data_IF_401020634683
#
_entry.id   IF_401020634683
#
_cell.length_a   1.000
_cell.length_b   1.000
_cell.length_c   1.000
_cell.angle_alpha   90.00
_cell.angle_beta   90.00
_cell.angle_gamma   90.00
#
_symmetry.space_group_name_H-M   'P 1'
#
loop_
_entity.id
_entity.type
_entity.pdbx_description
1 polymer ?
#
# COMPACT_ATOMS: atom_id res chain seq x y z
N UNK A 1 -8.73 -28.99 0.14
CA UNK A 1 -7.12 -28.97 -0.03
C UNK A 1 -6.07 -27.90 0.91
N UNK A 2 -5.19 -27.97 1.37
CA UNK A 2 -5.11 -26.69 2.29
C UNK A 2 -3.91 -26.19 1.39
N UNK A 3 -3.52 -26.77 0.12
CA UNK A 3 -2.96 -25.89 -0.81
C UNK A 3 -3.62 -25.19 -2.22
N UNK A 4 -4.96 -25.25 -1.86
CA UNK A 4 -5.74 -24.43 -2.93
C UNK A 4 -5.90 -23.09 -2.53
N UNK A 5 -5.82 -22.59 -3.77
CA UNK A 5 -5.91 -21.18 -3.34
C UNK A 5 -7.13 -20.21 -3.26
N UNK A 6 -7.55 -19.41 -2.14
CA UNK A 6 -8.58 -19.08 -1.72
C UNK A 6 -9.33 -18.45 -2.88
N UNK A 7 -9.32 -18.00 -4.03
CA UNK A 7 -10.30 -17.84 -4.77
C UNK A 7 -10.80 -18.89 -5.38
N UNK A 8 -10.27 -19.76 -5.77
CA UNK A 8 -10.82 -21.22 -6.21
C UNK A 8 -11.71 -22.02 -4.76
N UNK A 9 -11.44 -21.49 -3.18
CA UNK A 9 -12.43 -22.08 -2.55
C UNK A 9 -13.93 -20.86 -2.43
N UNK A 10 -13.83 -20.09 -3.53
CA UNK A 10 -15.11 -18.87 -3.14
C UNK A 10 -14.56 -17.64 -2.16
N UNK A 11 -13.34 -17.63 -1.85
CA UNK A 11 -12.78 -16.25 -0.67
C UNK A 11 -12.96 -14.74 -2.19
N UNK A 12 -13.68 -13.90 -1.76
CA UNK A 12 -13.82 -12.67 -2.44
C UNK A 12 -13.49 -11.52 -1.56
N UNK A 13 -13.75 -10.45 -1.66
CA UNK A 13 -13.02 -9.26 -1.19
C UNK A 13 -13.68 -9.11 0.69
N UNK A 14 -14.87 -9.25 0.91
CA UNK A 14 -15.62 -9.53 1.99
C UNK A 14 -14.89 -10.44 3.19
N UNK A 15 -15.42 -11.88 2.65
CA UNK A 15 -14.37 -13.19 3.45
C UNK A 15 -13.24 -12.98 3.52
N UNK A 16 -12.49 -12.17 2.62
CA UNK A 16 -10.80 -12.00 3.18
C UNK A 16 -10.44 -11.24 4.18
N UNK A 17 -11.19 -9.58 4.05
CA UNK A 17 -11.51 -8.65 5.29
C UNK A 17 -11.90 -9.29 6.49
N UNK A 18 -13.08 -10.24 6.49
CA UNK A 18 -13.51 -10.98 7.59
C UNK A 18 -12.33 -12.13 8.61
N UNK A 19 -11.85 -13.09 7.17
CA UNK A 19 -10.64 -13.66 7.78
C UNK A 19 -9.47 -13.00 8.19
N UNK A 20 -9.22 -11.64 7.68
CA UNK A 20 -7.99 -10.93 8.39
C UNK A 20 -8.72 -10.03 10.12
N UNK A 21 -9.63 -9.92 10.57
CA UNK A 21 -10.08 -8.98 11.25
C UNK A 21 -10.37 -10.34 12.20
N UNK A 22 -10.84 -11.22 12.15
CA UNK A 22 -10.93 -12.41 12.93
C UNK A 22 -9.32 -13.30 13.32
N UNK A 23 -8.08 -13.10 12.52
CA UNK A 23 -6.62 -13.38 12.77
C UNK A 23 -6.09 -12.56 13.41
N UNK A 24 -6.46 -10.90 12.89
CA UNK A 24 -6.20 -10.13 14.20
C UNK A 24 -6.25 -9.96 15.50
N UNK A 25 -7.95 -10.27 15.50
CA UNK A 25 -8.40 -10.24 16.77
C UNK A 25 -8.11 -11.46 17.47
N UNK A 26 -7.42 -12.26 17.34
CA UNK A 26 -6.93 -13.88 17.73
C UNK A 26 -5.69 -14.06 18.15
N UNK A 27 -4.62 -13.54 17.59
CA UNK A 27 -3.07 -13.60 17.11
C UNK A 27 -2.65 -12.24 17.81
N UNK A 28 -3.47 -11.07 17.79
CA UNK A 28 -3.06 -9.83 18.31
C UNK A 28 -2.11 -8.76 16.91
N UNK A 29 -1.89 -9.63 15.88
CA UNK A 29 -1.15 -9.10 14.76
C UNK A 29 -1.77 -7.84 14.37
N UNK A 30 -1.24 -7.02 13.47
CA UNK A 30 -1.47 -6.13 12.91
C UNK A 30 -1.58 -6.74 11.29
N UNK A 31 -2.36 -7.45 10.55
CA UNK A 31 -2.12 -7.97 9.16
C UNK A 31 -2.98 -7.07 8.12
N UNK A 32 -2.35 -6.74 7.28
CA UNK A 32 -2.70 -5.96 5.91
C UNK A 32 -3.91 -6.99 5.28
N UNK A 33 -4.86 -5.63 4.73
CA UNK A 33 -5.97 -5.77 4.03
C UNK A 33 -5.22 -6.87 2.75
N UNK A 34 -4.13 -6.75 2.56
CA UNK A 34 -3.56 -7.48 1.50
C UNK A 34 -3.10 -9.06 1.43
N UNK A 35 -3.67 -9.38 3.18
CA UNK A 35 -2.84 -10.82 3.52
C UNK A 35 -3.40 -11.96 2.23
N UNK A 36 -4.77 -12.04 1.81
CA UNK A 36 -5.16 -13.11 1.46
C UNK A 36 -4.51 -12.87 -0.10
N UNK A 37 -4.28 -11.91 -0.84
CA UNK A 37 -3.65 -12.03 -2.11
C UNK A 37 -2.01 -12.17 -1.82
N UNK A 38 -1.52 -11.87 -0.84
CA UNK A 38 -0.06 -12.14 -0.77
C UNK A 38 0.11 -13.87 -0.31
N UNK A 39 -0.48 -13.96 0.60
CA UNK A 39 -0.66 -15.45 1.27
C UNK A 39 -2.19 -16.39 0.21
N UNK A 40 -2.22 -16.54 -0.90
CA UNK A 40 -3.21 -17.33 -1.60
C UNK A 40 -3.57 -18.85 -1.17
N UNK A 41 -3.15 -19.14 0.09
CA UNK A 41 -3.16 -20.75 0.67
C UNK A 41 -3.30 -20.60 1.98
N UNK A 42 -4.19 -21.43 2.30
CA UNK A 42 -4.32 -21.89 3.70
C UNK A 42 -2.88 -21.81 4.46
N UNK A 43 -2.21 -22.97 3.55
CA UNK A 43 -0.65 -23.39 3.99
C UNK A 43 0.21 -21.82 3.91
N UNK A 44 0.32 -21.58 2.88
CA UNK A 44 1.15 -20.04 3.13
C UNK A 44 0.90 -19.19 4.14
N UNK A 45 0.12 -18.99 3.90
CA UNK A 45 -0.59 -18.17 5.29
C UNK A 45 -0.32 -18.58 6.86
N UNK A 46 -1.03 -20.03 7.64
CA UNK A 46 -0.57 -20.48 8.01
C UNK A 46 1.35 -20.38 8.83
N UNK A 47 2.03 -20.43 7.64
CA UNK A 47 3.40 -20.25 7.79
C UNK A 47 3.60 -19.14 7.88
N UNK A 48 3.07 -17.76 7.28
CA UNK A 48 3.49 -16.70 7.92
C UNK A 48 2.94 -15.87 9.11
N UNK A 49 2.04 -16.55 9.79
CA UNK A 49 1.50 -16.23 10.62
C UNK A 49 2.08 -16.92 11.88
N UNK A 50 2.98 -18.52 12.07
CA UNK A 50 4.09 -18.72 12.68
C UNK A 50 4.96 -18.55 12.50
N UNK A 51 5.39 -17.79 11.58
CA UNK A 51 6.97 -17.30 11.61
C UNK A 51 6.57 -15.69 12.57
N UNK A 52 5.43 -14.89 12.16
CA UNK A 52 5.30 -13.78 13.33
C UNK A 52 5.10 -13.88 14.63
N UNK A 53 4.65 -14.98 14.93
CA UNK A 53 4.11 -15.56 15.78
C UNK A 53 5.25 -15.88 16.86
N UNK A 54 6.26 -16.48 16.04
CA UNK A 54 7.43 -17.56 16.63
C UNK A 54 8.76 -17.21 16.45
N UNK A 55 8.76 -15.86 16.20
CA UNK A 55 9.83 -14.79 15.73
C UNK A 55 10.09 -13.75 15.79
N UNK A 56 8.66 -12.92 16.99
CA UNK A 56 8.84 -11.93 17.16
C UNK A 56 8.31 -11.45 18.83
N UNK A 57 9.26 -11.91 19.09
CA UNK A 57 9.53 -10.48 20.65
C UNK A 57 10.57 -9.84 20.62
N UNK A 58 10.89 -9.01 19.35
CA UNK A 58 11.51 -8.30 19.54
C UNK A 58 10.70 -6.92 18.50
N UNK A 59 10.88 -5.78 18.97
CA UNK A 59 10.10 -4.27 19.01
C UNK A 59 8.44 -4.31 17.82
N UNK A 60 8.01 -3.93 18.51
CA UNK A 60 6.77 -3.35 18.04
C UNK A 60 7.52 -1.79 18.07
N UNK A 61 8.49 -1.21 17.11
CA UNK A 61 8.91 0.33 16.84
C UNK A 61 8.07 -0.01 15.39
N UNK A 62 7.21 1.18 15.12
CA UNK A 62 6.71 2.44 14.07
C UNK A 62 7.69 1.47 12.93
N UNK A 63 7.04 0.26 12.11
CA UNK A 63 7.20 0.24 10.78
C UNK A 63 6.45 1.67 9.87
N UNK A 64 7.02 2.58 9.88
CA UNK A 64 6.80 3.74 8.76
C UNK A 64 7.01 2.57 7.58
N UNK A 65 6.46 2.35 6.81
CA UNK A 65 6.28 1.68 5.40
C UNK A 65 6.87 3.02 4.69
N UNK A 66 7.99 2.87 4.67
CA UNK A 66 8.95 3.84 3.66
C UNK A 66 9.06 3.18 2.08
N UNK A 67 8.19 3.06 1.50
CA UNK A 67 8.67 2.83 0.04
C UNK A 67 10.08 2.66 0.00
N UNK A 68 11.04 1.54 0.08
CA UNK A 68 12.19 1.27 -0.82
C UNK A 68 11.83 2.41 -2.24
N UNK A 69 11.98 3.49 -1.62
CA UNK A 69 12.80 4.70 -2.91
C UNK A 69 14.27 4.35 -3.66
N UNK A 70 14.31 3.46 -4.31
CA UNK A 70 15.50 3.64 -5.31
C UNK A 70 15.89 5.05 -4.80
N UNK A 71 16.94 5.61 -4.89
CA UNK A 71 17.75 7.18 -5.45
C UNK A 71 17.66 7.10 -6.46
N UNK A 72 17.06 6.64 -7.52
CA UNK A 72 16.79 6.78 -8.87
C UNK A 72 16.57 8.14 -9.35
N UNK A 73 16.96 8.94 -10.11
CA UNK A 73 16.36 10.15 -10.15
C UNK A 73 15.17 10.00 -11.24
N UNK A 74 14.52 11.02 -10.53
CA UNK A 74 12.72 10.29 -11.36
C UNK A 74 12.80 12.12 -12.44
N UNK A 75 12.94 11.74 -13.72
CA UNK A 75 13.25 12.60 -14.77
C UNK A 75 11.46 13.42 -15.28
N UNK A 76 11.02 14.70 -14.99
CA UNK A 76 10.20 15.14 -15.11
C UNK A 76 10.19 15.58 -16.71
N UNK A 77 9.87 14.70 -17.80
CA UNK A 77 10.03 15.00 -19.24
C UNK A 77 9.02 16.10 -20.13
N UNK A 78 7.59 16.63 -19.17
CA UNK A 78 6.73 17.16 -19.69
C UNK A 78 5.70 17.40 -18.36
N UNK A 79 5.04 18.36 -19.07
CA UNK A 79 3.80 18.75 -17.64
C UNK A 79 2.74 19.70 -18.97
N UNK A 80 1.79 19.08 -18.69
CA UNK A 80 0.24 19.74 -19.37
C UNK A 80 -0.57 20.75 -17.92
N UNK A 81 -0.82 21.51 -17.74
CA UNK A 81 -2.08 22.02 -16.89
C UNK A 81 -2.65 23.10 -17.51
N UNK A 82 -3.83 23.65 -17.10
CA UNK A 82 -4.76 24.54 -17.22
C UNK A 82 -4.72 25.34 -15.98
N UNK A 83 -4.37 26.89 -15.90
CA UNK A 83 -3.99 27.32 -15.06
C UNK A 83 -5.42 28.52 -14.74
N UNK A 84 -6.11 29.17 -14.01
CA UNK A 84 -6.77 30.28 -13.68
C UNK A 84 -5.95 31.45 -14.25
N UNK A 85 -6.76 32.73 -14.36
CA UNK A 85 -5.78 33.86 -14.69
C UNK A 85 -5.71 33.92 -16.37
N UNK A 86 -5.72 32.65 -17.14
CA UNK A 86 -5.35 33.25 -18.64
C UNK A 86 -4.13 32.44 -19.09
N UNK A 87 -3.57 31.87 -18.02
CA UNK A 87 -2.46 31.61 -18.60
C UNK A 87 -1.54 30.43 -19.34
N UNK A 88 -1.79 30.79 -20.46
CA UNK A 88 -1.00 29.35 -21.21
C UNK A 88 0.22 28.74 -21.37
N UNK A 89 1.22 29.33 -21.40
CA UNK A 89 2.66 29.84 -20.89
C UNK A 89 3.34 29.15 -19.48
N UNK A 90 4.57 28.35 -19.77
CA UNK A 90 5.02 28.57 -18.80
C UNK A 90 5.97 30.21 -18.16
N UNK A 91 6.17 30.33 -18.89
CA UNK A 91 6.19 32.17 -19.20
C UNK A 91 5.26 32.90 -18.56
N UNK A 92 3.88 32.90 -18.55
CA UNK A 92 2.71 33.37 -17.92
C UNK A 92 2.68 32.96 -16.82
N UNK A 93 2.66 31.64 -16.38
CA UNK A 93 2.68 30.93 -15.00
C UNK A 93 3.98 31.64 -14.16
N UNK A 94 5.49 31.62 -14.82
CA UNK A 94 6.48 32.57 -13.85
C UNK A 94 6.32 34.23 -13.60
N UNK A 95 5.41 34.55 -14.41
CA UNK A 95 5.21 36.58 -14.25
C UNK A 95 3.71 36.63 -13.24
N UNK A 96 2.97 35.75 -12.90
CA UNK A 96 1.36 35.14 -12.19
C UNK A 96 2.53 35.40 -10.89
N UNK A 97 3.67 34.71 -10.85
CA UNK A 97 3.74 34.21 -9.54
C UNK A 97 5.12 35.30 -8.95
N UNK A 98 5.63 35.76 -9.96
CA UNK A 98 6.49 36.64 -9.56
C UNK A 98 6.14 38.32 -9.34
N UNK A 99 4.75 38.47 -9.64
CA UNK A 99 3.86 39.73 -9.55
C UNK A 99 2.92 39.76 -8.48
N UNK A 100 2.47 37.99 -7.50
CA UNK A 100 1.43 38.10 -7.03
C UNK A 100 0.26 38.31 -6.92
N UNK A 101 -0.36 38.17 -7.95
CA UNK A 101 -1.79 38.37 -8.56
C UNK A 101 -2.58 36.90 -8.44
N UNK A 102 -3.25 37.20 -7.79
CA UNK A 102 -4.61 36.04 -7.41
C UNK A 102 -5.45 36.20 -8.93
#
# INVERSE_FOLDING_TARGET
DAGRAFRELGFDSLTAVELRNRLNAVTGLSLPTTLVFDYPTSTALAQHLRSELLGGTVDAALTVVGRVVNDEPVAIVAMSCRFPGGVRTPEDLWQLLATGTD
#
